data_IF_553736239477
#
_entry.id   IF_553736239477
#
_cell.length_a   1.000
_cell.length_b   1.000
_cell.length_c   1.000
_cell.angle_alpha   90.00
_cell.angle_beta   90.00
_cell.angle_gamma   90.00
#
_symmetry.space_group_name_H-M   'P 1'
#
loop_
_entity.id
_entity.type
_entity.pdbx_description
1 polymer ?
#
# COMPACT_ATOMS: atom_id res chain seq x y z
N UNK A 1 -25.57 -61.08 6.12
CA UNK A 1 -25.56 -59.76 5.90
C UNK A 1 -25.77 -58.52 6.57
N UNK A 2 -24.94 -57.51 6.91
CA UNK A 2 -25.15 -56.64 7.70
C UNK A 2 -23.47 -55.59 8.08
N UNK A 3 -23.85 -54.86 7.07
CA UNK A 3 -22.61 -53.44 6.51
C UNK A 3 -23.00 -52.85 7.64
N UNK A 4 -21.59 -52.47 8.76
CA UNK A 4 -21.85 -51.42 9.62
C UNK A 4 -21.25 -50.14 8.53
N UNK A 5 -21.76 -49.13 8.23
CA UNK A 5 -21.63 -47.93 7.87
C UNK A 5 -20.67 -46.91 8.73
N UNK A 6 -19.79 -47.08 9.21
CA UNK A 6 -18.98 -45.96 9.98
C UNK A 6 -19.44 -44.73 9.29
N UNK A 7 -20.04 -44.24 9.41
CA UNK A 7 -20.35 -42.13 9.35
C UNK A 7 -19.22 -41.72 9.57
N UNK A 8 -17.99 -41.51 9.04
CA UNK A 8 -17.04 -40.11 9.61
C UNK A 8 -17.75 -38.95 9.26
N UNK A 9 -17.99 -38.66 10.96
CA UNK A 9 -18.14 -37.13 10.98
C UNK A 9 -17.00 -36.19 11.01
N UNK A 10 -17.03 -35.75 9.78
CA UNK A 10 -15.41 -34.74 9.72
C UNK A 10 -16.45 -33.79 10.66
N UNK A 11 -15.18 -33.50 11.21
CA UNK A 11 -14.98 -32.40 12.09
C UNK A 11 -14.75 -30.78 11.78
N UNK A 12 -15.84 -29.96 11.13
CA UNK A 12 -15.58 -29.07 10.40
C UNK A 12 -14.95 -28.10 11.55
N UNK A 13 -13.66 -28.06 11.38
CA UNK A 13 -13.28 -26.90 12.65
C UNK A 13 -13.62 -25.22 12.29
N UNK A 14 -14.58 -24.70 13.04
CA UNK A 14 -14.77 -23.44 12.64
C UNK A 14 -13.73 -22.72 11.80
N UNK A 15 -13.83 -22.32 10.79
CA UNK A 15 -12.47 -21.27 10.36
C UNK A 15 -12.27 -20.09 11.27
N UNK A 16 -11.30 -20.74 12.29
CA UNK A 16 -10.95 -19.58 13.21
C UNK A 16 -10.55 -18.52 12.40
N UNK A 17 -10.74 -16.98 12.24
CA UNK A 17 -10.24 -16.12 11.47
C UNK A 17 -8.83 -16.09 11.66
N UNK A 18 -8.26 -16.02 10.13
CA UNK A 18 -6.96 -16.02 10.60
C UNK A 18 -6.04 -14.98 10.93
N UNK A 19 -5.79 -15.55 11.82
CA UNK A 19 -4.56 -14.25 12.70
C UNK A 19 -3.31 -13.77 11.59
N UNK A 20 -3.77 -12.67 11.10
CA UNK A 20 -2.58 -12.22 10.17
C UNK A 20 -1.36 -11.54 10.64
N UNK A 21 -1.02 -11.61 12.25
CA UNK A 21 0.03 -11.50 12.80
C UNK A 21 1.05 -12.43 12.85
N UNK A 22 0.42 -13.56 12.78
CA UNK A 22 1.34 -14.88 13.30
C UNK A 22 2.52 -14.62 11.55
N UNK A 23 3.69 -14.80 12.16
CA UNK A 23 5.21 -14.73 11.60
C UNK A 23 5.20 -13.43 10.89
N UNK A 24 4.56 -12.38 11.46
CA UNK A 24 5.03 -11.44 10.88
C UNK A 24 5.98 -10.48 11.51
N UNK A 25 7.11 -10.04 10.29
CA UNK A 25 8.61 -9.46 10.94
C UNK A 25 8.30 -7.74 10.92
N UNK A 26 7.12 -7.49 10.84
CA UNK A 26 7.00 -6.09 10.26
C UNK A 26 7.02 -5.13 11.48
N UNK A 27 7.52 -3.77 11.18
CA UNK A 27 8.11 -3.11 12.46
C UNK A 27 6.96 -2.25 12.48
N UNK A 28 7.05 -2.14 14.21
CA UNK A 28 5.67 -1.14 14.37
C UNK A 28 5.98 0.69 14.16
N UNK A 29 5.43 1.40 13.56
CA UNK A 29 5.59 3.02 13.47
C UNK A 29 4.71 3.64 14.60
N UNK A 30 4.00 3.10 15.43
CA UNK A 30 3.56 3.66 16.82
C UNK A 30 2.40 4.17 16.70
N UNK A 31 1.48 3.56 14.92
CA UNK A 31 0.52 4.30 14.62
C UNK A 31 -0.53 3.68 15.48
N UNK A 32 -1.89 4.62 15.49
CA UNK A 32 -3.22 4.01 16.00
C UNK A 32 -3.70 3.56 15.47
N UNK A 33 -4.26 2.36 16.21
CA UNK A 33 -5.01 1.07 15.12
C UNK A 33 -4.06 -0.15 14.15
N UNK A 34 -2.50 0.40 14.31
CA UNK A 34 -1.82 -0.55 13.91
C UNK A 34 -1.63 -1.81 14.35
N UNK A 35 -1.70 -3.26 13.36
CA UNK A 35 -0.71 -4.52 13.79
C UNK A 35 -0.05 -4.94 12.48
N UNK A 36 0.64 -5.84 13.46
CA UNK A 36 1.59 -6.65 12.22
C UNK A 36 0.48 -7.71 11.33
N UNK A 37 0.51 -7.64 10.26
CA UNK A 37 0.02 -8.42 8.96
C UNK A 37 0.86 -9.00 8.01
N UNK A 38 0.64 -10.25 8.10
CA UNK A 38 1.61 -11.04 7.41
C UNK A 38 0.54 -12.12 6.13
N UNK A 39 0.58 -12.10 4.96
CA UNK A 39 -0.81 -12.99 3.94
C UNK A 39 -0.21 -12.82 2.91
N UNK A 40 -0.88 -14.24 2.43
CA UNK A 40 -0.62 -14.35 1.00
C UNK A 40 -1.98 -13.59 0.22
N UNK A 41 -1.77 -13.02 -1.12
CA UNK A 41 -2.52 -11.79 -2.00
C UNK A 41 -2.16 -12.01 -3.41
N UNK A 42 -3.52 -12.05 -3.89
CA UNK A 42 -2.88 -11.59 -5.55
C UNK A 42 -2.82 -9.55 -5.86
N UNK A 43 -1.82 -9.50 -6.60
CA UNK A 43 -1.38 -8.60 -6.51
C UNK A 43 -2.36 -7.75 -7.78
N UNK A 44 -3.33 -6.52 -7.60
CA UNK A 44 -4.73 -6.58 -8.47
C UNK A 44 -4.58 -4.68 -9.17
N UNK A 45 -4.91 -4.33 -9.80
CA UNK A 45 -5.52 -3.10 -10.18
C UNK A 45 -6.67 -2.66 -9.90
N UNK A 46 -7.14 -1.79 -8.93
CA UNK A 46 -8.13 -2.13 -8.13
C UNK A 46 -9.92 -1.49 -8.52
N UNK A 47 -9.33 -0.55 -9.82
CA UNK A 47 -10.52 -0.47 -10.71
C UNK A 47 -10.77 -1.21 -11.21
N UNK A 48 -10.13 -2.13 -12.14
CA UNK A 48 -10.43 -3.69 -12.48
C UNK A 48 -10.86 -4.61 -11.92
N UNK A 49 -10.66 -4.40 -11.00
CA UNK A 49 -11.36 -5.74 -9.66
C UNK A 49 -12.91 -4.85 -9.30
N UNK A 50 -13.14 -3.92 -9.12
CA UNK A 50 -14.10 -3.38 -8.59
C UNK A 50 -15.00 -2.64 -9.92
N UNK A 51 -14.63 -2.87 -11.06
CA UNK A 51 -15.77 -2.14 -12.06
C UNK A 51 -15.52 -2.85 -13.52
N UNK A 52 -14.56 -3.70 -13.66
CA UNK A 52 -14.14 -4.30 -14.57
C UNK A 52 -13.43 -3.62 -15.46
N UNK A 53 -13.17 -2.43 -15.70
CA UNK A 53 -12.06 -1.49 -16.34
C UNK A 53 -10.79 -1.69 -15.64
N UNK A 54 -10.05 -2.77 -16.67
CA UNK A 54 -8.88 -3.27 -16.88
C UNK A 54 -7.93 -3.21 -17.39
N UNK A 55 -6.80 -2.52 -17.20
CA UNK A 55 -6.02 -1.85 -18.32
C UNK A 55 -4.59 -3.05 -18.19
N UNK A 56 -3.94 -2.81 -19.13
CA UNK A 56 -2.78 -3.58 -19.28
C UNK A 56 -1.40 -3.27 -18.34
N UNK A 57 -0.97 -4.28 -17.83
CA UNK A 57 -0.11 -4.40 -17.10
C UNK A 57 -0.31 -3.82 -15.87
N UNK A 58 -1.52 -3.89 -14.72
CA UNK A 58 -2.41 -3.12 -14.38
C UNK A 58 -2.13 -1.52 -13.94
N UNK A 59 -2.08 -0.97 -15.18
CA UNK A 59 -1.65 0.69 -15.67
C UNK A 59 -0.71 0.53 -15.66
N UNK A 60 0.60 -0.08 -15.66
CA UNK A 60 1.77 0.80 -15.59
C UNK A 60 2.69 1.35 -15.07
N UNK A 61 2.12 1.36 -13.29
CA UNK A 61 1.95 2.27 -12.34
C UNK A 61 1.66 3.58 -12.35
N UNK A 62 0.59 3.91 -13.36
CA UNK A 62 -0.23 4.73 -13.54
C UNK A 62 -1.89 4.64 -12.85
N UNK A 63 -1.78 3.40 -12.01
CA UNK A 63 -3.08 2.92 -10.88
C UNK A 63 -2.77 2.82 -9.67
N UNK A 64 -3.77 2.82 -9.17
CA UNK A 64 -3.82 2.11 -7.81
C UNK A 64 -3.64 0.66 -7.47
N UNK A 65 -2.87 0.37 -7.06
CA UNK A 65 -3.04 -1.62 -7.00
C UNK A 65 -3.21 -1.71 -5.48
N UNK A 66 -4.16 -2.90 -5.58
CA UNK A 66 -4.68 -3.45 -4.45
C UNK A 66 -4.00 -5.31 -4.24
N UNK A 67 -4.03 -5.37 -2.72
CA UNK A 67 -4.07 -6.73 -2.06
C UNK A 67 -5.49 -7.95 -2.13
N UNK A 68 -5.83 -8.63 -3.52
CA UNK A 68 -6.90 -9.64 -3.08
C UNK A 68 -6.56 -10.27 -2.08
N UNK A 69 -6.82 -10.69 -0.86
CA UNK A 69 -6.38 -11.74 0.12
C UNK A 69 -6.52 -12.67 -0.34
N UNK A 70 -6.00 -13.60 -0.20
CA UNK A 70 -6.34 -15.17 -0.68
C UNK A 70 -7.06 -15.70 0.53
N UNK A 71 -6.76 -15.60 1.49
CA UNK A 71 -7.42 -16.13 2.68
C UNK A 71 -9.12 -15.85 2.55
N UNK A 72 -9.98 -14.71 2.40
CA UNK A 72 -11.10 -14.43 2.86
C UNK A 72 -11.25 -13.37 1.26
N UNK A 73 -11.27 -13.50 0.33
CA UNK A 73 -10.90 -12.39 -0.95
C UNK A 73 -11.68 -10.81 -0.43
N UNK A 74 -10.59 -10.24 0.50
CA UNK A 74 -10.50 -9.26 0.66
C UNK A 74 -9.71 -8.19 0.27
N UNK A 75 -10.39 -6.98 -0.68
CA UNK A 75 -9.44 -6.28 -1.28
C UNK A 75 -8.66 -5.96 -0.17
N UNK A 76 -7.23 -5.55 0.52
CA UNK A 76 -6.37 -4.78 1.16
C UNK A 76 -5.57 -3.57 -0.07
N UNK A 77 -6.01 -2.53 0.69
CA UNK A 77 -5.58 -1.48 0.26
C UNK A 77 -3.75 -0.62 0.80
N UNK A 78 -2.59 -0.83 -0.16
CA UNK A 78 -1.84 -0.61 0.21
C UNK A 78 -1.43 0.87 -0.04
N UNK A 79 -1.78 1.63 0.91
CA UNK A 79 -1.38 3.12 0.78
C UNK A 79 0.01 3.73 0.96
N UNK A 80 0.48 3.04 1.55
CA UNK A 80 2.56 3.08 1.98
C UNK A 80 3.06 2.07 1.97
N UNK A 81 4.41 2.55 1.49
CA UNK A 81 5.43 1.55 1.65
C UNK A 81 6.55 1.82 3.28
N UNK A 82 7.70 1.15 3.09
CA UNK A 82 8.41 1.24 4.27
C UNK A 82 9.02 2.78 4.42
N UNK A 83 8.79 3.82 3.15
CA UNK A 83 9.78 4.89 3.45
C UNK A 83 8.51 6.02 4.49
N UNK A 84 9.33 6.68 5.24
CA UNK A 84 8.36 8.15 5.62
C UNK A 84 7.12 8.86 5.22
N UNK A 85 7.28 8.69 4.02
CA UNK A 85 6.63 10.18 3.54
C UNK A 85 4.74 9.69 2.83
N UNK A 86 4.31 8.47 3.63
CA UNK A 86 3.47 8.14 2.78
C UNK A 86 3.35 7.96 1.89
N UNK A 87 4.38 7.23 1.03
CA UNK A 87 4.78 7.49 -0.62
C UNK A 87 4.51 5.27 -0.58
N UNK A 88 4.37 6.00 -1.78
CA UNK A 88 5.59 4.48 -2.66
C UNK A 88 4.95 3.27 -2.85
N UNK A 89 3.38 3.10 -2.28
CA UNK A 89 3.37 1.63 -2.34
C UNK A 89 3.04 0.49 -3.67
N UNK A 90 2.69 1.65 -4.60
CA UNK A 90 2.44 1.00 -6.07
C UNK A 90 3.50 1.04 -6.54
N UNK A 91 4.56 1.49 -6.62
CA UNK A 91 5.90 1.69 -6.75
C UNK A 91 6.55 -0.24 -6.40
N UNK A 92 6.11 -0.31 -5.33
CA UNK A 92 6.63 -1.91 -4.62
C UNK A 92 5.87 -2.91 -5.93
N UNK A 93 4.57 -2.36 -5.64
CA UNK A 93 3.57 -3.73 -6.26
C UNK A 93 3.75 -3.81 -7.76
N UNK A 94 4.14 -2.47 -8.31
CA UNK A 94 3.60 -3.22 -9.68
C UNK A 94 4.46 -3.98 -10.77
N UNK A 95 5.81 -4.71 -10.01
CA UNK A 95 6.71 -5.53 -10.61
C UNK A 95 6.00 -6.87 -10.23
N UNK A 96 4.75 -7.11 -9.82
CA UNK A 96 4.26 -8.14 -9.06
C UNK A 96 2.71 -7.78 -9.75
N UNK A 97 2.13 -7.01 -10.48
CA UNK A 97 1.00 -7.29 -11.31
C UNK A 97 0.47 -8.28 -12.02
N UNK A 98 -0.80 -8.60 -11.35
CA UNK A 98 -1.67 -9.48 -11.26
C UNK A 98 -0.47 -11.43 -10.70
N UNK A 99 0.61 -10.89 -10.38
CA UNK A 99 1.19 -12.65 -9.63
C UNK A 99 1.00 -12.67 -8.38
N UNK A 100 0.61 -13.85 -7.69
CA UNK A 100 0.78 -13.86 -6.21
C UNK A 100 1.58 -13.97 -5.67
N UNK A 101 1.29 -13.02 -4.33
CA UNK A 101 2.69 -12.49 -3.45
C UNK A 101 2.43 -13.17 -2.08
N UNK A 102 3.21 -12.88 -1.16
CA UNK A 102 2.89 -12.48 0.18
C UNK A 102 3.30 -11.35 0.69
N UNK A 103 3.06 -10.66 1.45
CA UNK A 103 3.30 -9.58 1.82
C UNK A 103 4.00 -9.37 3.19
N UNK A 104 4.21 -8.59 3.68
CA UNK A 104 4.36 -8.60 6.27
C UNK A 104 4.29 -6.79 5.80
N UNK A 105 3.82 -6.40 6.88
CA UNK A 105 3.87 -4.55 6.53
C UNK A 105 2.59 -4.79 7.69
N UNK A 106 1.90 -3.74 8.28
CA UNK A 106 1.12 -3.01 9.36
C UNK A 106 -0.22 -2.78 8.21
N UNK A 107 -1.19 -3.56 8.98
CA UNK A 107 -2.57 -3.40 8.84
C UNK A 107 -3.26 -2.66 9.19
N UNK A 108 -3.62 -1.54 9.09
CA UNK A 108 -4.60 -0.39 10.22
C UNK A 108 -5.92 -0.73 10.15
N UNK A 109 -6.44 -0.79 11.62
CA UNK A 109 -8.23 -0.98 11.20
C UNK A 109 -8.31 0.18 12.58
N UNK A 110 -9.39 1.45 11.93
CA UNK A 110 -9.55 2.42 12.91
C UNK A 110 -11.05 2.63 12.77
N UNK A 111 -11.66 2.45 13.73
CA UNK A 111 -13.04 2.31 13.74
C UNK A 111 -13.63 4.05 13.82
N UNK A 112 -13.38 5.26 14.18
CA UNK A 112 -13.20 6.47 14.43
C UNK A 112 -12.98 7.00 12.75
N UNK A 113 -12.40 6.50 12.33
CA UNK A 113 -11.96 6.91 10.65
C UNK A 113 -12.65 5.87 10.06
N UNK A 114 -13.63 5.07 10.16
CA UNK A 114 -13.83 3.59 9.27
C UNK A 114 -12.73 3.10 8.49
N UNK A 115 -11.88 2.87 8.68
CA UNK A 115 -10.52 2.62 8.09
C UNK A 115 -10.20 0.74 8.62
N UNK A 116 -10.79 0.54 7.33
CA UNK A 116 -10.83 -1.19 7.41
C UNK A 116 -9.72 -1.37 6.03
N UNK A 117 -8.57 -2.49 6.16
CA UNK A 117 -7.86 -2.64 5.07
C UNK A 117 -6.76 -1.80 4.84
N UNK A 118 -6.50 -0.73 5.36
CA UNK A 118 -5.38 -0.24 5.24
C UNK A 118 -3.90 -0.75 5.50
N UNK A 119 -2.90 -0.54 4.28
CA UNK A 119 -1.83 -1.60 4.63
C UNK A 119 -1.11 -0.62 4.33
N UNK A 120 0.52 -1.06 5.42
CA UNK A 120 1.61 -0.17 4.87
C UNK A 120 2.61 -1.66 4.55
N UNK A 121 2.93 -1.62 3.35
CA UNK A 121 3.89 -2.96 2.65
C UNK A 121 5.42 -2.64 3.34
N UNK A 122 5.83 -3.62 3.95
CA UNK A 122 7.06 -3.69 4.20
C UNK A 122 8.37 -4.46 3.78
N UNK A 123 7.71 -5.59 3.31
CA UNK A 123 7.93 -6.72 2.53
C UNK A 123 7.24 -7.11 1.34
N UNK A 124 7.77 -7.75 0.30
CA UNK A 124 6.75 -8.42 -0.89
C UNK A 124 7.77 -9.59 -1.35
N UNK A 125 7.20 -10.49 -1.62
CA UNK A 125 8.14 -11.73 -2.78
C UNK A 125 7.04 -12.46 -3.15
N UNK A 126 7.35 -13.26 -4.61
CA UNK A 126 6.24 -14.17 -5.02
C UNK A 126 6.04 -15.09 -4.08
N UNK A 127 4.60 -15.73 -4.58
CA UNK A 127 4.59 -16.89 -3.42
C UNK A 127 5.40 -17.89 -3.40
N UNK A 128 5.63 -18.62 -2.17
CA UNK A 128 6.99 -19.62 -2.32
C UNK A 128 8.30 -19.32 -2.34
N UNK A 129 8.54 -17.90 -2.88
CA UNK A 129 9.51 -17.16 -3.07
C UNK A 129 10.29 -17.06 -1.80
N UNK A 130 11.86 -17.52 -1.39
CA UNK A 130 12.66 -17.78 -0.54
C UNK A 130 13.22 -16.06 -0.02
N UNK A 131 13.60 -15.23 -0.70
CA UNK A 131 14.17 -14.19 -0.77
C UNK A 131 12.59 -13.14 -0.32
N UNK A 132 13.24 -11.96 0.35
CA UNK A 132 11.98 -10.72 0.34
C UNK A 132 12.67 -9.49 -0.22
N UNK A 133 11.62 -8.82 -0.94
CA UNK A 133 12.05 -7.64 -1.54
C UNK A 133 11.63 -6.39 -0.63
N UNK A 134 12.33 -5.53 0.46
CA UNK A 134 12.62 -4.80 0.92
C UNK A 134 11.50 -3.60 0.41
N UNK A 135 10.17 -3.58 0.52
CA UNK A 135 9.30 -1.85 0.14
C UNK A 135 9.93 -0.74 0.40
N UNK A 136 11.15 -0.39 -0.04
CA UNK A 136 11.28 0.90 0.16
C UNK A 136 12.37 1.51 -1.38
N UNK A 137 11.63 1.51 -2.30
CA UNK A 137 12.12 1.93 -3.11
C UNK A 137 11.55 3.22 -4.12
N UNK A 138 10.55 3.66 -3.91
CA UNK A 138 10.39 5.13 -3.90
C UNK A 138 10.71 5.84 -4.24
N UNK A 139 11.36 6.30 -3.20
CA UNK A 139 12.80 7.94 -3.57
C UNK A 139 13.69 7.85 -4.55
N UNK A 140 13.99 6.34 -4.96
CA UNK A 140 15.28 5.89 -5.95
C UNK A 140 14.45 6.10 -7.27
N UNK A 141 13.32 5.52 -7.14
CA UNK A 141 12.45 5.19 -8.58
C UNK A 141 11.95 6.92 -9.21
N UNK A 142 11.68 7.84 -7.67
CA UNK A 142 11.26 8.88 -7.77
C UNK A 142 12.36 9.26 -8.32
N UNK A 143 13.62 9.32 -7.83
CA UNK A 143 15.19 10.21 -8.22
C UNK A 143 15.37 10.12 -9.60
N UNK A 144 15.27 8.53 -10.31
CA UNK A 144 15.63 8.03 -11.77
C UNK A 144 14.95 8.80 -12.38
N UNK A 145 13.69 9.11 -12.03
CA UNK A 145 12.34 9.78 -12.80
C UNK A 145 12.57 11.23 -13.34
N UNK A 146 13.35 11.66 -12.15
CA UNK A 146 13.40 13.21 -11.72
C UNK A 146 14.85 13.59 -12.20
N UNK A 147 15.98 13.02 -12.96
CA UNK A 147 17.28 13.32 -12.96
C UNK A 147 17.59 15.32 -12.67
N UNK A 148 16.32 15.71 -13.22
CA UNK A 148 16.86 17.42 -13.08
C UNK A 148 16.40 17.79 -11.65
N UNK A 149 15.66 17.00 -10.50
CA UNK A 149 14.97 17.59 -9.54
C UNK A 149 16.31 17.58 -8.29
N UNK A 150 17.61 18.29 -8.41
CA UNK A 150 18.80 18.51 -7.88
C UNK A 150 18.67 19.27 -6.28
N UNK A 151 19.43 18.86 -5.41
CA UNK A 151 19.52 19.77 -4.35
C UNK A 151 19.73 18.80 -3.22
N UNK A 152 19.65 19.11 -2.07
CA UNK A 152 19.81 18.65 -0.38
C UNK A 152 18.14 18.76 -0.24
N UNK A 153 17.99 17.88 0.70
CA UNK A 153 16.44 17.67 1.88
C UNK A 153 15.24 16.93 1.24
N UNK A 154 14.48 16.65 1.53
CA UNK A 154 13.16 15.81 1.14
C UNK A 154 12.93 16.25 -0.02
N UNK A 155 12.41 14.72 -0.78
CA UNK A 155 12.34 14.85 -2.38
C UNK A 155 11.25 15.75 -2.85
N UNK A 156 10.20 16.12 -2.42
CA UNK A 156 8.91 16.33 -2.49
C UNK A 156 9.31 17.99 -2.59
N UNK A 157 10.12 18.71 -1.48
CA UNK A 157 10.53 19.98 -2.04
C UNK A 157 10.98 20.29 -3.22
N UNK A 158 11.53 19.43 -4.32
CA UNK A 158 12.14 19.23 -5.38
C UNK A 158 11.47 18.91 -6.47
N UNK A 159 10.24 17.95 -6.14
CA UNK A 159 9.75 16.98 -7.35
C UNK A 159 9.00 18.80 -8.22
N UNK A 160 9.09 18.27 -9.25
CA UNK A 160 8.19 19.45 -10.37
C UNK A 160 6.75 19.60 -10.18
N UNK A 161 6.30 18.56 -10.10
CA UNK A 161 4.87 18.24 -9.88
C UNK A 161 4.29 19.32 -8.86
N UNK A 162 5.01 19.03 -7.77
CA UNK A 162 4.66 19.50 -6.61
C UNK A 162 5.16 21.22 -6.92
N UNK A 163 6.04 21.45 -7.31
CA UNK A 163 6.63 23.28 -7.62
C UNK A 163 5.41 24.07 -8.74
N UNK A 164 4.94 22.80 -10.02
CA UNK A 164 3.98 23.23 -10.86
C UNK A 164 2.63 23.70 -9.83
N UNK A 165 2.06 22.93 -8.74
CA UNK A 165 1.02 23.26 -8.24
C UNK A 165 1.11 24.21 -7.26
N UNK A 166 2.39 24.59 -6.58
CA UNK A 166 2.58 25.54 -5.85
C UNK A 166 2.72 27.30 -6.33
N UNK A 167 3.10 26.72 -7.74
CA UNK A 167 3.41 27.85 -8.94
C UNK A 167 1.76 27.90 -9.25
N UNK A 168 1.30 27.35 -9.76
CA UNK A 168 -0.21 28.13 -9.91
C UNK A 168 -1.44 27.92 -8.95
N UNK A 169 -1.62 27.67 -7.49
CA UNK A 169 -1.85 28.11 -6.86
C UNK A 169 -1.59 28.21 -5.19
N UNK A 170 -0.39 28.50 -5.09
CA UNK A 170 0.48 29.14 -4.08
C UNK A 170 0.54 27.98 -2.97
N UNK A 171 1.69 28.37 -2.06
CA UNK A 171 1.30 27.21 -1.06
C UNK A 171 0.18 26.75 -0.39
N UNK A 172 -1.16 27.59 -0.08
CA UNK A 172 -1.99 27.49 0.57
C UNK A 172 -3.18 27.11 -0.54
N UNK A 173 -2.74 27.02 -1.38
CA UNK A 173 -3.96 26.69 -2.55
C UNK A 173 -5.10 27.85 -3.08
N UNK A 174 -5.01 28.78 -1.99
CA UNK A 174 -6.06 29.87 -2.26
C UNK A 174 -5.59 31.15 -3.34
N UNK A 175 -4.65 30.93 -4.08
CA UNK A 175 -3.70 31.47 -4.97
C UNK A 175 -2.27 32.19 -4.61
N UNK A 176 -1.37 32.22 -5.83
CA UNK A 176 -0.41 33.13 -5.17
C UNK A 176 -0.13 34.49 -4.74
N UNK A 177 -1.22 35.82 -5.19
CA UNK A 177 -1.91 36.41 -4.97
C UNK A 177 -2.16 36.45 -3.49
N UNK A 178 -3.29 36.04 -3.12
CA UNK A 178 -4.15 35.86 -1.95
C UNK A 178 -3.68 35.60 -0.84
N UNK A 179 -2.17 34.54 -0.89
CA UNK A 179 -1.50 34.47 0.48
C UNK A 179 -0.42 35.24 0.96
N UNK A 180 -0.03 36.14 0.04
CA UNK A 180 0.51 37.32 0.52
C UNK A 180 0.88 37.89 1.32
N UNK A 181 -0.08 38.42 1.88
CA UNK A 181 -0.31 38.70 3.89
C UNK A 181 -0.31 37.76 4.90
N UNK A 182 -0.84 36.09 4.34
CA UNK A 182 -0.39 35.50 5.34
C UNK A 182 1.28 34.99 5.33
N UNK A 183 2.07 34.70 3.92
CA UNK A 183 3.41 35.13 3.81
C UNK A 183 4.10 35.87 4.55
N UNK A 184 3.61 37.25 4.14
CA UNK A 184 4.06 37.96 5.39
C UNK A 184 3.77 38.18 6.78
N UNK A 185 2.99 37.84 6.88
CA UNK A 185 2.38 37.67 8.47
C UNK A 185 3.11 36.63 9.42
N UNK A 186 3.42 35.56 8.78
CA UNK A 186 4.08 34.15 9.78
C UNK A 186 5.44 33.82 9.35
N UNK A 187 6.01 34.74 8.13
CA UNK A 187 7.46 33.97 7.79
C UNK A 187 8.19 35.41 7.71
N UNK A 188 8.02 36.90 7.72
CA UNK A 188 8.56 37.60 7.42
C UNK A 188 8.89 38.95 8.43
#
# INVERSE_FOLDING_TARGET
MKRLIMILAALASPAMAQDFSDGSEAKTWNLYGESPARFEAKVVDILCEMTGDCAAECGGGTRQLGLLRRADDVLVFPNKNAQAAFSGAVVELAPFCGKEVEVDGLLITDPDLGAKHIYLVQKIRNLCDAEWTAANRWTKEWAKANPEAKGKGPWFRRDPRIKAQIAAHGYTGIGPEAEKPFIKEWFE
#
